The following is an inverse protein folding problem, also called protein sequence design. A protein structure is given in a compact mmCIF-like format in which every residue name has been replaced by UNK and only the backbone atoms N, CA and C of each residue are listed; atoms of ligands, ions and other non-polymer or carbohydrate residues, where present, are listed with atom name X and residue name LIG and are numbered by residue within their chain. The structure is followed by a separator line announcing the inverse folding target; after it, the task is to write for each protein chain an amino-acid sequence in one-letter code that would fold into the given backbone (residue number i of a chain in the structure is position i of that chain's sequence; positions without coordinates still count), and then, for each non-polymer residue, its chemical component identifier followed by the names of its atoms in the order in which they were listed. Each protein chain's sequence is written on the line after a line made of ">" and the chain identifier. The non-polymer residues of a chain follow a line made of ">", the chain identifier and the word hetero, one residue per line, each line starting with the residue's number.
data_IF_244487884472
#
_entry.id   IF_244487884472
#
_cell.length_a   1.000
_cell.length_b   1.000
_cell.length_c   1.000
_cell.angle_alpha   90.00
_cell.angle_beta   90.00
_cell.angle_gamma   90.00
#
_symmetry.space_group_name_H-M   'P 1'
#
loop_
_entity.id
_entity.type
_entity.pdbx_description
1 polymer ?
#
# COMPACT_ATOMS: atom_id res chain seq x y z
N UNK A 1 21.89 -11.42 -5.67
CA UNK A 1 20.50 -10.03 -5.22
C UNK A 1 19.00 -10.60 -5.41
N UNK A 2 18.93 -11.47 -6.58
CA UNK A 2 17.57 -11.64 -6.73
C UNK A 2 17.29 -12.91 -6.07
N UNK A 3 18.40 -14.04 -5.56
CA UNK A 3 18.04 -14.91 -4.50
C UNK A 3 17.61 -14.49 -3.44
N UNK A 4 18.26 -13.39 -2.66
CA UNK A 4 18.15 -13.10 -1.86
C UNK A 4 16.60 -12.24 -1.68
N UNK A 5 16.31 -11.31 -2.69
CA UNK A 5 14.82 -11.42 -2.75
C UNK A 5 13.43 -11.64 -2.56
N UNK A 6 13.87 -12.89 -3.41
CA UNK A 6 12.60 -13.96 -3.32
C UNK A 6 12.76 -15.16 -1.74
N UNK A 7 14.16 -14.92 -1.21
CA UNK A 7 13.81 -15.82 0.09
C UNK A 7 13.61 -14.54 1.38
N UNK A 8 13.47 -13.32 1.29
CA UNK A 8 13.29 -12.42 2.20
C UNK A 8 12.07 -12.08 1.75
N UNK A 9 11.63 -12.20 0.66
CA UNK A 9 9.67 -11.86 0.14
C UNK A 9 9.32 -13.16 0.45
N UNK A 10 9.56 -14.43 0.84
CA UNK A 10 8.74 -15.65 1.14
C UNK A 10 8.73 -15.24 3.13
N UNK A 11 9.58 -15.39 3.75
CA UNK A 11 10.44 -15.00 5.02
C UNK A 11 9.17 -14.21 5.59
N UNK A 12 8.78 -12.72 5.21
CA UNK A 12 7.73 -11.60 5.50
C UNK A 12 6.54 -12.12 5.38
N UNK A 13 6.63 -12.68 3.69
CA UNK A 13 4.71 -13.11 3.80
C UNK A 13 4.49 -14.23 4.24
N UNK A 14 5.29 -15.43 4.88
CA UNK A 14 5.10 -16.32 5.37
C UNK A 14 4.77 -16.06 7.19
N UNK A 15 5.39 -14.55 7.89
CA UNK A 15 5.66 -14.49 8.89
C UNK A 15 4.18 -13.46 9.16
N UNK A 16 4.21 -12.80 8.11
CA UNK A 16 2.59 -12.11 8.07
C UNK A 16 1.83 -13.30 8.45
N UNK A 17 1.48 -14.20 7.44
CA UNK A 17 0.32 -15.11 7.20
C UNK A 17 0.74 -16.18 8.45
N UNK A 18 1.68 -16.51 8.95
CA UNK A 18 1.42 -17.02 10.36
C UNK A 18 0.97 -16.45 11.77
N UNK A 19 1.39 -14.87 11.40
CA UNK A 19 0.82 -14.06 13.05
C UNK A 19 -0.44 -14.02 12.78
N UNK A 20 -1.35 -13.76 10.98
CA UNK A 20 -2.62 -13.29 11.45
C UNK A 20 -3.46 -15.16 12.14
N UNK A 21 -3.23 -15.74 11.12
CA UNK A 21 -3.70 -16.62 11.75
C UNK A 21 -3.50 -17.73 13.09
N UNK A 22 -2.19 -17.42 13.47
CA UNK A 22 -2.11 -17.61 15.26
C UNK A 22 -3.15 -16.44 16.05
N UNK A 23 -3.11 -15.20 15.66
CA UNK A 23 -4.08 -14.57 15.95
C UNK A 23 -5.62 -14.93 15.97
N UNK A 24 -6.19 -15.23 14.71
CA UNK A 24 -7.06 -15.62 14.62
C UNK A 24 -7.49 -16.67 15.50
N UNK A 25 -6.71 -17.86 14.95
CA UNK A 25 -7.07 -19.19 15.89
C UNK A 25 -7.30 -19.10 17.64
N UNK A 26 -6.33 -17.99 18.17
CA UNK A 26 -6.13 -17.89 19.33
C UNK A 26 -7.50 -17.04 19.96
N UNK A 27 -8.46 -16.24 18.76
CA UNK A 27 -9.37 -15.47 19.53
C UNK A 27 -10.54 -16.69 19.00
N UNK A 28 -10.48 -17.84 18.19
CA UNK A 28 -11.49 -18.57 18.44
C UNK A 28 -11.49 -19.90 19.54
N UNK A 29 -9.97 -19.99 19.88
CA UNK A 29 -10.08 -20.87 21.36
C UNK A 29 -10.18 -20.18 22.75
N UNK A 30 -9.87 -18.98 22.81
CA UNK A 30 -10.55 -18.63 23.33
C UNK A 30 -12.28 -18.15 23.82
N UNK A 31 -12.53 -17.98 25.26
CA UNK A 31 -13.50 -17.57 25.82
C UNK A 31 -14.01 -15.95 25.42
N UNK A 32 -13.80 -15.52 23.90
CA UNK A 32 -14.52 -14.13 23.52
C UNK A 32 -15.44 -14.70 22.74
N UNK A 33 -16.20 -13.49 22.96
CA UNK A 33 -17.39 -13.34 21.95
C UNK A 33 -17.57 -14.40 20.56
N UNK A 34 -16.69 -14.34 20.05
CA UNK A 34 -16.89 -15.37 18.84
C UNK A 34 -16.79 -16.47 19.25
N UNK A 35 -16.00 -17.35 19.83
CA UNK A 35 -16.23 -18.44 20.60
C UNK A 35 -17.71 -18.88 21.30
N UNK A 36 -18.04 -17.63 21.79
CA UNK A 36 -19.54 -17.83 22.75
C UNK A 36 -20.94 -18.16 21.53
N UNK A 37 -20.45 -17.02 20.30
CA UNK A 37 -21.22 -16.95 19.18
C UNK A 37 -21.77 -18.14 18.53
N UNK A 38 -20.33 -19.21 18.32
CA UNK A 38 -19.95 -20.37 17.99
C UNK A 38 -20.67 -21.51 18.97
N UNK A 39 -20.54 -21.53 20.04
CA UNK A 39 -20.90 -22.45 21.22
C UNK A 39 -22.87 -22.33 21.20
N UNK A 40 -23.18 -20.80 20.69
CA UNK A 40 -24.74 -20.89 20.87
C UNK A 40 -25.23 -21.19 19.42
N UNK A 41 -24.37 -21.32 18.67
CA UNK A 41 -24.63 -21.58 16.92
C UNK A 41 -24.89 -20.71 16.68
N UNK A 42 -24.60 -19.53 16.64
CA UNK A 42 -24.68 -18.26 16.01
C UNK A 42 -23.68 -18.01 14.99
N UNK A 43 -23.51 -18.31 13.99
CA UNK A 43 -22.25 -18.61 13.21
C UNK A 43 -22.20 -17.44 11.91
N UNK A 44 -23.53 -16.40 12.23
CA UNK A 44 -22.74 -14.68 11.23
C UNK A 44 -21.89 -14.44 11.62
N UNK A 45 -21.75 -13.44 12.91
CA UNK A 45 -20.65 -12.78 13.31
C UNK A 45 -19.06 -13.63 13.37
N UNK A 46 -18.94 -15.13 13.47
CA UNK A 46 -17.66 -15.56 13.50
C UNK A 46 -17.00 -15.51 12.33
N UNK A 47 -18.16 -15.77 10.79
CA UNK A 47 -18.30 -16.09 9.69
C UNK A 47 -17.69 -14.70 9.23
N UNK A 48 -18.66 -13.71 9.56
CA UNK A 48 -18.33 -12.16 8.62
C UNK A 48 -16.85 -11.86 9.14
N UNK A 49 -16.19 -12.34 10.66
CA UNK A 49 -14.72 -12.10 10.87
C UNK A 49 -13.66 -12.83 9.93
N UNK A 50 -13.82 -13.96 9.92
CA UNK A 50 -13.36 -14.94 9.19
C UNK A 50 -13.36 -14.29 7.84
N UNK A 51 -13.92 -14.20 7.01
CA UNK A 51 -14.27 -13.02 5.85
C UNK A 51 -13.63 -12.70 5.82
N UNK A 52 -13.60 -11.64 6.76
CA UNK A 52 -12.75 -10.20 6.66
C UNK A 52 -11.45 -10.24 6.22
N UNK A 53 -10.42 -11.13 7.93
CA UNK A 53 -9.12 -11.52 7.71
C UNK A 53 -8.87 -12.52 6.34
N UNK A 54 -10.04 -13.45 5.48
CA UNK A 54 -9.35 -13.58 4.71
C UNK A 54 -9.51 -12.77 3.41
N UNK A 55 -10.11 -12.05 3.55
CA UNK A 55 -9.57 -10.74 2.46
C UNK A 55 -8.73 -9.82 2.63
N UNK A 56 -8.74 -9.79 3.51
CA UNK A 56 -7.13 -9.40 4.26
C UNK A 56 -6.34 -9.96 3.85
N UNK A 57 -5.91 -10.65 3.58
CA UNK A 57 -4.75 -11.77 3.66
C UNK A 57 -4.69 -12.00 1.84
N UNK A 58 -5.89 -11.84 1.46
CA UNK A 58 -5.63 -11.84 -0.17
C UNK A 58 -5.49 -10.61 -0.55
N UNK A 59 -5.88 -9.37 -0.37
CA UNK A 59 -5.21 -8.08 -0.51
C UNK A 59 -4.04 -7.82 -0.44
N UNK A 60 -3.45 -8.23 0.91
CA UNK A 60 -2.10 -8.33 1.13
C UNK A 60 -1.30 -9.46 -0.08
N UNK A 61 -1.42 -10.35 -0.08
CA UNK A 61 -0.88 -11.08 -1.58
C UNK A 61 -1.14 -10.24 -3.00
N UNK A 62 -2.33 -9.76 -3.24
CA UNK A 62 -2.61 -8.90 -3.76
C UNK A 62 -1.66 -7.42 -4.19
N UNK A 63 -0.95 -7.15 -3.63
CA UNK A 63 -0.62 -5.81 -3.18
C UNK A 63 0.99 -6.45 -3.12
N UNK A 64 1.40 -7.66 -2.57
CA UNK A 64 2.94 -7.88 -2.34
C UNK A 64 3.35 -8.65 -3.88
N UNK A 65 2.38 -9.16 -4.93
CA UNK A 65 2.51 -9.93 -6.14
C UNK A 65 2.39 -8.72 -6.67
N UNK A 66 1.57 -8.00 -6.72
CA UNK A 66 1.17 -7.29 -7.82
C UNK A 66 2.37 -6.45 -8.59
N UNK A 67 2.77 -6.26 -9.88
CA UNK A 67 3.42 -5.32 -10.72
C UNK A 67 2.96 -3.79 -10.33
N UNK A 68 4.11 -2.86 -9.67
CA UNK A 68 3.77 -1.58 -9.04
C UNK A 68 3.51 -0.99 -10.93
N UNK A 69 4.32 -1.03 -11.59
CA UNK A 69 4.12 -0.65 -12.72
C UNK A 69 5.84 -0.58 -13.03
N UNK A 70 6.93 -1.17 -13.25
CA UNK A 70 7.98 -1.45 -13.53
C UNK A 70 8.38 -0.93 -14.97
N UNK A 71 8.81 0.04 -15.35
CA UNK A 71 9.07 0.59 -16.60
C UNK A 71 10.00 -0.40 -17.44
N UNK A 72 9.74 -0.86 -18.13
CA UNK A 72 10.65 -1.53 -19.51
C UNK A 72 12.38 -0.70 -19.76
N UNK A 73 13.03 -1.50 -19.92
CA UNK A 73 14.10 -0.82 -20.63
C UNK A 73 14.20 -0.32 -22.31
N UNK A 74 14.97 0.45 -22.35
CA UNK A 74 15.12 1.15 -23.73
C UNK A 74 15.41 -0.54 -24.79
N UNK A 75 16.03 -1.34 -24.41
CA UNK A 75 16.28 -2.48 -24.92
C UNK A 75 15.34 -3.70 -25.40
N UNK A 76 14.18 -3.44 -24.37
CA UNK A 76 13.00 -4.14 -23.98
C UNK A 76 12.04 -3.84 -24.65
N UNK A 77 12.11 -2.73 -25.14
CA UNK A 77 10.98 -1.87 -25.76
C UNK A 77 11.67 -1.71 -27.27
N UNK A 78 12.64 -2.04 -27.89
CA UNK A 78 12.73 -2.40 -29.04
C UNK A 78 12.86 -3.64 -29.62
N UNK A 79 12.42 -4.46 -28.63
CA UNK A 79 11.96 -6.45 -29.15
C UNK A 79 10.76 -6.27 -29.18
N UNK A 80 9.85 -5.40 -28.48
CA UNK A 80 8.21 -5.25 -28.68
C UNK A 80 7.54 -4.02 -29.69
N UNK A 81 8.35 -2.85 -29.92
CA UNK A 81 8.41 -2.30 -30.59
C UNK A 81 8.34 -2.86 -32.43
N UNK A 82 8.64 -4.07 -32.77
CA UNK A 82 8.65 -4.56 -34.19
C UNK A 82 7.38 -4.56 -34.08
N UNK A 83 6.32 -4.19 -33.37
CA UNK A 83 4.90 -5.13 -33.80
C UNK A 83 3.83 -4.27 -34.01
N UNK A 84 4.12 -2.68 -33.43
CA UNK A 84 3.13 -1.08 -33.44
C UNK A 84 4.38 -0.08 -33.83
N UNK A 85 4.24 0.68 -34.69
CA UNK A 85 4.61 1.73 -35.42
C UNK A 85 3.87 2.51 -34.95
N UNK A 86 4.38 3.20 -34.63
CA UNK A 86 4.11 5.17 -34.71
C UNK A 86 3.17 5.45 -33.68
N UNK A 87 3.63 6.22 -32.88
CA UNK A 87 3.15 7.71 -32.78
C UNK A 87 4.08 8.95 -32.03
N UNK A 88 3.94 9.84 -33.05
CA UNK A 88 5.12 10.65 -33.24
C UNK A 88 5.67 12.03 -31.79
N UNK A 89 6.77 11.95 -32.16
CA UNK A 89 7.60 13.31 -31.18
C UNK A 89 7.46 14.37 -31.81
N UNK A 90 6.61 14.61 -30.98
CA UNK A 90 6.11 16.44 -31.32
C UNK A 90 6.93 17.31 -30.38
N UNK A 91 8.11 17.89 -30.56
CA UNK A 91 8.52 18.86 -29.91
C UNK A 91 7.77 19.89 -29.70
N UNK A 92 6.89 20.68 -28.56
CA UNK A 92 6.24 21.28 -27.49
C UNK A 92 7.32 22.12 -26.61
N UNK A 93 7.22 23.25 -26.80
CA UNK A 93 8.41 24.23 -25.63
C UNK A 93 7.22 23.94 -24.07
N UNK A 94 8.26 23.84 -23.16
CA UNK A 94 7.76 23.28 -21.67
C UNK A 94 7.40 21.96 -21.53
N UNK A 95 8.14 21.06 -21.87
CA UNK A 95 8.18 19.93 -21.64
C UNK A 95 9.78 20.24 -20.67
N UNK A 96 9.55 19.98 -19.05
CA UNK A 96 10.49 19.93 -18.08
C UNK A 96 11.55 18.69 -18.75
N UNK A 97 12.97 18.36 -19.02
CA UNK A 97 13.90 17.49 -19.49
C UNK A 97 13.51 16.64 -18.91
N UNK A 98 13.01 15.19 -19.45
CA UNK A 98 12.78 13.74 -18.73
C UNK A 98 14.26 13.55 -18.33
N UNK A 99 13.99 12.71 -16.55
CA UNK A 99 15.54 12.29 -16.60
C UNK A 99 15.49 10.59 -16.92
N UNK A 100 16.80 10.50 -17.69
CA UNK A 100 17.42 9.41 -17.51
C UNK A 100 17.95 8.54 -16.54
N UNK A 101 17.55 7.37 -16.50
CA UNK A 101 17.92 6.98 -15.65
C UNK A 101 19.62 5.56 -15.73
N UNK A 102 20.46 5.91 -14.81
CA UNK A 102 21.77 5.69 -15.33
C UNK A 102 21.80 4.19 -15.22
N UNK A 103 20.74 3.56 -14.59
CA UNK A 103 21.12 2.34 -13.69
C UNK A 103 20.21 1.18 -14.72
N UNK A 104 18.91 1.84 -15.14
CA UNK A 104 18.21 1.13 -16.34
C UNK A 104 18.06 1.24 -18.04
N UNK A 105 18.98 2.24 -17.71
CA UNK A 105 19.58 3.08 -19.50
C UNK A 105 18.22 3.73 -20.12
N UNK A 106 17.41 3.96 -19.18
CA UNK A 106 16.38 4.36 -19.99
C UNK A 106 15.24 6.14 -19.89
N UNK A 107 14.85 6.41 -20.50
CA UNK A 107 13.82 8.05 -20.33
C UNK A 107 13.24 7.52 -19.34
N UNK A 108 13.50 8.16 -18.14
CA UNK A 108 12.21 7.77 -16.91
C UNK A 108 10.76 9.17 -17.28
N UNK A 109 9.57 7.64 -17.57
CA UNK A 109 8.44 8.85 -16.69
C UNK A 109 8.51 9.55 -16.11
N UNK A 110 7.79 10.82 -16.22
CA UNK A 110 7.67 11.85 -15.14
C UNK A 110 6.50 10.83 -14.05
N UNK A 111 7.10 11.33 -12.70
CA UNK A 111 6.41 10.86 -11.45
C UNK A 111 7.54 8.76 -11.17
N UNK A 112 8.13 8.41 -12.28
CA UNK A 112 9.09 7.62 -12.17
C UNK A 112 10.02 7.52 -11.67
N UNK A 113 10.37 6.47 -10.94
CA UNK A 113 12.09 7.01 -9.93
C UNK A 113 12.68 5.18 -10.32
N UNK A 114 13.55 5.24 -9.77
CA UNK A 114 14.76 3.94 -9.72
C UNK A 114 14.84 3.00 -7.82
N UNK A 115 13.61 2.15 -8.13
CA UNK A 115 14.32 1.54 -6.96
C UNK A 115 15.38 0.62 -6.95
N UNK A 116 16.33 1.12 -5.74
CA UNK A 116 17.35 0.25 -5.83
C UNK A 116 17.34 -0.97 -4.95
N UNK A 117 16.55 -1.38 -4.20
CA UNK A 117 16.13 -2.61 -4.18
C UNK A 117 15.08 -3.71 -5.26
N UNK A 118 14.15 -3.00 -5.80
CA UNK A 118 13.71 -3.89 -7.06
C UNK A 118 14.69 -3.94 -8.21
N UNK A 119 15.57 -3.12 -7.88
CA UNK A 119 16.60 -3.25 -9.54
C UNK A 119 15.83 -2.20 -10.58
N UNK A 120 14.90 -1.69 -10.32
CA UNK A 120 14.19 -1.39 -11.53
C UNK A 120 13.59 -0.06 -11.12
N UNK A 121 12.84 0.86 -12.37
CA UNK A 121 12.17 1.78 -12.45
C UNK A 121 10.44 1.36 -12.21
N UNK A 122 9.48 2.30 -11.44
CA UNK A 122 8.58 1.97 -10.90
C UNK A 122 7.91 3.23 -11.29
N UNK A 123 6.84 3.38 -12.24
CA UNK A 123 5.77 4.39 -12.35
C UNK A 123 5.32 5.05 -11.26
N UNK A 124 4.85 5.91 -11.30
CA UNK A 124 4.42 6.94 -10.39
C UNK A 124 4.44 6.40 -9.01
N UNK A 125 6.14 6.46 -8.72
CA UNK A 125 7.26 5.45 -7.72
C UNK A 125 6.51 6.03 -6.32
N UNK A 126 5.67 5.59 -5.16
CA UNK A 126 5.49 6.00 -3.94
C UNK A 126 6.66 5.69 -3.14
N UNK A 127 7.17 4.43 -2.62
CA UNK A 127 8.12 3.84 -2.24
C UNK A 127 7.90 2.58 -2.28
N UNK A 128 9.30 1.93 -1.76
CA UNK A 128 9.29 0.22 -1.62
C UNK A 128 8.87 0.18 -0.42
N UNK A 129 8.16 -0.94 0.17
CA UNK A 129 7.56 -1.11 1.01
C UNK A 129 8.04 -2.60 1.94
N UNK A 130 8.80 -2.65 2.68
CA UNK A 130 9.44 -4.00 3.34
C UNK A 130 8.13 -4.90 3.72
N UNK A 131 7.30 -4.18 4.09
CA UNK A 131 6.01 -5.20 4.49
C UNK A 131 5.34 -6.32 3.64
N UNK A 132 5.45 -5.62 2.26
CA UNK A 132 5.11 -6.47 1.18
C UNK A 132 6.63 -6.79 -0.02
N UNK A 133 7.70 -6.75 0.45
CA UNK A 133 8.94 -6.72 0.00
C UNK A 133 8.58 -6.37 -1.60
N UNK A 134 7.95 -5.35 -2.08
CA UNK A 134 7.33 -4.99 -3.18
C UNK A 134 7.83 -3.38 -3.60
N UNK A 135 7.58 -2.95 -4.20
CA UNK A 135 7.08 -1.54 -4.27
C UNK A 135 5.67 -1.00 -4.54
N UNK A 136 5.21 0.13 -3.83
CA UNK A 136 3.79 0.68 -4.14
C UNK A 136 3.98 1.78 -5.38
N UNK A 137 3.21 1.42 -6.37
CA UNK A 137 3.39 2.52 -7.64
C UNK A 137 2.17 2.64 -8.56
N UNK A 138 2.22 2.62 -9.50
CA UNK A 138 1.23 3.17 -10.43
C UNK A 138 -0.03 2.33 -10.46
N UNK A 139 0.33 1.34 -10.84
CA UNK A 139 -0.85 -0.35 -10.74
C UNK A 139 -0.79 -0.89 -9.62
N UNK A 140 -0.38 -0.56 -8.64
CA UNK A 140 -0.57 -1.34 -7.16
C UNK A 140 -1.17 -0.39 -6.03
N UNK A 141 -0.78 0.81 -6.23
CA UNK A 141 -1.06 1.90 -5.42
C UNK A 141 -2.76 1.98 -4.78
N UNK A 142 -3.55 2.12 -5.44
CA UNK A 142 -4.96 1.83 -5.10
C UNK A 142 -5.16 0.50 -4.17
N UNK A 143 -4.96 -0.84 -4.31
CA UNK A 143 -4.93 -1.79 -3.63
C UNK A 143 -4.27 -1.91 -2.29
N UNK A 144 -3.03 -1.38 -1.76
CA UNK A 144 -2.26 -0.62 -1.07
C UNK A 144 -3.06 -0.36 0.00
N UNK A 145 -4.02 1.11 -0.84
CA UNK A 145 -4.49 1.88 0.28
C UNK A 145 -6.15 1.34 0.84
N UNK A 146 -6.87 0.21 -0.23
CA UNK A 146 -7.54 -0.41 0.39
C UNK A 146 -7.36 -1.65 1.20
N UNK A 147 -6.50 -2.26 0.92
CA UNK A 147 -5.36 -3.37 2.08
C UNK A 147 -5.37 -2.59 3.48
N UNK A 148 -4.54 -1.24 3.44
CA UNK A 148 -4.85 -0.48 4.53
C UNK A 148 -5.70 -0.23 5.59
N UNK A 149 -7.03 -0.35 5.16
CA UNK A 149 -7.95 -0.15 5.50
C UNK A 149 -9.04 -0.95 6.15
N UNK A 150 -9.21 -2.38 4.71
CA UNK A 150 -9.23 -3.80 5.61
C UNK A 150 -8.61 -4.17 6.27
N UNK A 151 -7.08 -3.80 6.65
CA UNK A 151 -6.24 -4.77 7.85
C UNK A 151 -7.12 -4.05 8.97
N UNK A 152 -6.82 -2.17 9.11
CA UNK A 152 -7.28 -1.81 9.95
C UNK A 152 -8.94 -1.86 10.81
N UNK A 153 -9.31 -2.26 9.63
CA UNK A 153 -10.82 -2.81 10.14
C UNK A 153 -10.62 -4.43 10.61
N UNK A 154 -10.11 -5.15 10.47
CA UNK A 154 -9.93 -6.18 11.12
C UNK A 154 -8.96 -6.49 12.31
N UNK A 155 -8.06 -5.66 12.37
CA UNK A 155 -7.53 -5.46 13.59
C UNK A 155 -8.42 -4.50 14.54
N UNK A 156 -9.28 -3.84 14.18
CA UNK A 156 -10.19 -3.08 15.33
C UNK A 156 -10.81 -3.98 15.84
N UNK A 157 -11.26 -4.60 14.72
CA UNK A 157 -12.57 -5.82 15.32
C UNK A 157 -12.13 -7.09 16.07
N UNK A 158 -10.38 -6.98 15.95
CA UNK A 158 -10.04 -8.51 16.29
C UNK A 158 -9.72 -7.74 18.02
N UNK A 159 -9.34 -6.33 18.41
CA UNK A 159 -9.07 -5.65 19.42
C UNK A 159 -9.99 -5.43 20.39
N UNK A 160 -11.09 -5.26 19.74
CA UNK A 160 -12.62 -5.38 20.37
C UNK A 160 -12.83 -6.87 20.69
N UNK A 161 -12.97 -8.16 19.82
CA UNK A 161 -12.95 -9.28 20.40
C UNK A 161 -12.30 -10.25 21.44
N UNK A 162 -10.77 -9.35 21.81
CA UNK A 162 -9.89 -9.98 22.03
C UNK A 162 -10.14 -9.01 23.36
N UNK A 163 -10.82 -7.91 23.66
CA UNK A 163 -11.43 -7.21 24.86
C UNK A 163 -12.52 -8.08 25.61
N UNK A 164 -13.50 -8.31 24.30
CA UNK A 164 -14.68 -9.31 24.75
C UNK A 164 -14.21 -10.69 25.91
N UNK A 165 -12.82 -10.95 25.74
CA UNK A 165 -12.66 -12.25 26.28
C UNK A 165 -12.37 -11.86 27.59
N UNK A 166 -11.71 -10.86 28.13
CA UNK A 166 -11.06 -10.54 29.03
C UNK A 166 -11.83 -11.45 30.46
N UNK A 167 -11.37 -12.09 31.34
CA UNK A 167 -11.82 -12.93 32.34
C UNK A 167 -11.72 -12.25 33.77
N UNK A 168 -12.51 -11.53 35.01
CA UNK A 168 -12.06 -10.59 36.10
C UNK A 168 -11.42 -12.19 36.81
N UNK A 169 -10.77 -11.82 37.93
CA UNK A 169 -10.02 -12.46 38.39
C UNK A 169 -9.63 -12.21 40.18
N UNK A 170 -9.97 -12.70 41.47
CA UNK A 170 -9.70 -12.10 42.80
C UNK A 170 -8.42 -11.42 42.77
N UNK A 171 -7.44 -12.30 42.26
CA UNK A 171 -5.59 -11.75 42.08
C UNK A 171 -5.21 -11.13 41.10
N UNK A 172 -4.41 -10.78 41.08
CA UNK A 172 -3.72 -9.41 39.95
C UNK A 172 -3.23 -11.12 39.25
N UNK A 173 -2.36 -11.91 39.93
CA UNK A 173 -1.05 -13.45 39.29
C UNK A 173 -2.51 -14.29 38.73
N UNK A 174 -3.71 -14.45 39.18
CA UNK A 174 -4.25 -15.23 38.53
C UNK A 174 -5.02 -14.58 37.76
N UNK A 175 -5.28 -13.58 37.23
CA UNK A 175 -5.69 -12.32 36.32
C UNK A 175 -4.51 -12.43 35.04
N UNK A 176 -3.45 -12.24 35.60
CA UNK A 176 -2.56 -12.36 34.53
C UNK A 176 -2.42 -14.26 33.34
N UNK A 177 -2.83 -14.97 34.67
CA UNK A 177 -2.65 -16.10 33.98
C UNK A 177 -3.80 -16.63 33.08
N UNK A 178 -4.96 -15.87 33.37
CA UNK A 178 -6.04 -16.34 32.73
C UNK A 178 -5.88 -15.64 31.42
N UNK A 179 -5.67 -14.65 31.60
CA UNK A 179 -5.99 -13.45 30.38
C UNK A 179 -4.08 -13.84 29.60
N UNK A 180 -3.22 -14.22 30.31
CA UNK A 180 -1.87 -13.83 29.48
C UNK A 180 -1.77 -13.65 27.51
N UNK A 181 -2.36 -14.62 26.90
CA UNK A 181 -2.70 -15.06 25.78
C UNK A 181 -3.43 -13.56 24.91
N UNK A 182 -5.04 -13.28 25.67
CA UNK A 182 -5.34 -12.37 25.02
C UNK A 182 -4.93 -10.85 25.25
N UNK A 183 -3.84 -11.04 26.35
CA UNK A 183 -3.10 -9.54 26.21
C UNK A 183 -2.01 -9.58 25.36
N UNK A 184 -1.03 -10.78 25.26
CA UNK A 184 -0.50 -10.67 24.23
C UNK A 184 -1.10 -10.36 23.11
N UNK A 185 -2.20 -10.84 22.43
CA UNK A 185 -3.08 -10.48 21.20
C UNK A 185 -3.65 -9.86 21.15
N UNK A 186 -3.81 -8.69 22.46
CA UNK A 186 -4.43 -7.43 22.86
C UNK A 186 -3.12 -6.18 22.38
N UNK A 187 -1.95 -6.55 22.98
CA UNK A 187 -0.62 -5.31 22.89
C UNK A 187 -0.29 -5.54 21.13
N UNK A 188 -0.24 -7.12 20.80
CA UNK A 188 0.24 -7.07 19.11
C UNK A 188 -0.92 -6.39 18.35
N UNK A 189 -2.46 -6.47 18.70
CA UNK A 189 -3.10 -5.97 17.87
C UNK A 189 -2.97 -4.35 17.71
N UNK A 190 -3.05 -4.34 19.29
CA UNK A 190 -2.90 -2.68 19.30
C UNK A 190 -2.18 -2.08 18.42
N UNK A 191 -1.08 -2.21 18.67
CA UNK A 191 0.17 -1.81 17.92
C UNK A 191 0.10 -1.45 16.55
N UNK A 192 -0.35 -3.23 15.68
CA UNK A 192 -0.61 -2.84 14.75
C UNK A 192 -1.79 -1.98 14.14
N UNK A 193 -2.73 -1.73 15.20
CA UNK A 193 -3.40 -0.91 14.60
C UNK A 193 -3.59 0.54 14.26
N UNK A 194 -2.65 0.93 15.50
CA UNK A 194 -2.09 2.39 15.20
C UNK A 194 -1.35 2.44 14.29
N UNK A 195 -0.03 1.69 13.59
CA UNK A 195 0.58 1.96 12.81
C UNK A 195 -0.47 1.86 11.21
N UNK A 196 -1.04 0.90 11.38
CA UNK A 196 -2.03 0.95 10.33
C UNK A 196 -2.95 2.31 10.03
N UNK A 197 -3.42 2.50 11.20
CA UNK A 197 -4.41 3.64 11.18
C UNK A 197 -3.43 4.75 11.08
N UNK A 198 -1.82 5.29 11.87
CA UNK A 198 -1.31 6.34 11.12
C UNK A 198 -0.89 6.37 9.48
N UNK A 199 -0.57 4.72 8.56
CA UNK A 199 -0.11 5.12 7.81
C UNK A 199 -1.32 5.35 7.02
N UNK A 200 -2.61 4.73 6.89
CA UNK A 200 -3.64 4.79 6.27
C UNK A 200 -4.44 6.13 5.96
N UNK A 201 -4.09 6.92 7.42
CA UNK A 201 -4.22 9.06 7.21
C UNK A 201 -3.70 9.08 6.60
N UNK A 202 -1.88 9.30 5.95
CA UNK A 202 -0.74 9.87 5.72
C UNK A 202 -0.90 9.24 4.20
N UNK A 203 -1.83 8.09 3.43
CA UNK A 203 -1.78 7.96 2.75
C UNK A 203 -3.39 8.58 1.97
N UNK A 204 -3.98 8.47 2.78
CA UNK A 204 -5.11 9.21 2.04
C UNK A 204 -5.18 10.75 2.07
N UNK A 205 -4.32 11.56 2.98
CA UNK A 205 -4.17 12.74 3.10
C UNK A 205 -3.14 12.99 1.74
N UNK A 206 -1.97 12.05 1.46
CA UNK A 206 -1.16 12.35 0.00
C UNK A 206 -1.99 12.12 -1.08
N UNK A 207 -3.17 11.13 -1.24
CA UNK A 207 -4.02 10.75 -2.28
C UNK A 207 -4.62 12.10 -2.43
N UNK A 208 -5.08 12.82 -0.98
CA UNK A 208 -6.27 14.54 -1.66
C UNK A 208 -5.62 15.31 -2.16
N UNK A 209 -4.33 15.44 -2.05
CA UNK A 209 -3.41 16.36 -2.90
C UNK A 209 -2.63 15.70 -3.93
N UNK A 210 -3.16 14.43 -4.27
CA UNK A 210 -2.24 14.18 -5.63
C UNK A 210 -0.48 13.76 -5.28
N UNK A 211 -0.32 13.70 -4.62
CA UNK A 211 1.11 13.55 -4.19
C UNK A 211 1.10 12.02 -3.43
N UNK A 212 2.68 11.82 -4.01
CA UNK A 212 3.08 10.60 -3.58
C UNK A 212 4.20 10.63 -2.07
N UNK A 213 4.51 9.96 -1.99
CA UNK A 213 5.19 9.74 -0.24
C UNK A 213 6.78 10.47 -0.87
N UNK A 214 7.14 9.63 -1.86
CA UNK A 214 8.63 10.03 -2.34
C UNK A 214 8.49 11.73 -2.56
N UNK A 215 7.48 12.11 -3.83
CA UNK A 215 7.58 13.67 -4.09
C UNK A 215 7.33 14.71 -2.84
N UNK A 216 6.03 13.94 -1.83
CA UNK A 216 6.31 14.66 -0.08
C UNK A 216 7.72 14.80 0.15
N UNK A 217 8.46 13.54 0.56
CA UNK A 217 9.52 13.82 1.36
C UNK A 217 11.02 14.00 0.56
N UNK A 218 10.81 14.30 -0.84
CA UNK A 218 12.06 14.80 -2.05
C UNK A 218 11.78 15.85 -2.36
N UNK A 219 10.59 16.40 -1.82
CA UNK A 219 10.15 17.86 -2.82
C UNK A 219 11.48 18.66 -3.78
N UNK A 220 12.25 18.99 -2.70
CA UNK A 220 13.64 19.40 -3.57
C UNK A 220 14.24 19.20 -4.34
N UNK A 221 14.34 17.40 -4.41
CA UNK A 221 15.05 16.89 -5.19
C UNK A 221 14.29 16.61 -6.89
N UNK A 222 13.51 16.97 -6.77
CA UNK A 222 12.37 17.02 -7.83
C UNK A 222 11.87 18.14 -8.87
N UNK A 223 12.69 17.77 -9.91
CA UNK A 223 12.87 19.32 -10.68
C UNK A 223 11.46 19.74 -11.53
N UNK A 224 10.88 19.02 -11.40
CA UNK A 224 9.09 19.66 -11.82
C UNK A 224 8.51 19.96 -10.42
N UNK A 225 8.82 20.00 -9.47
CA UNK A 225 8.12 20.73 -8.13
C UNK A 225 9.04 21.70 -8.00
N UNK A 226 10.13 21.98 -8.14
CA UNK A 226 11.30 23.21 -7.88
C UNK A 226 10.42 24.89 -7.76
N UNK A 227 10.09 24.81 -8.75
CA UNK A 227 9.09 25.80 -9.03
C UNK A 227 7.51 26.04 -8.30
N UNK A 228 7.06 24.62 -7.93
CA UNK A 228 5.50 24.81 -6.77
C UNK A 228 5.95 24.92 -5.29
N UNK A 229 5.27 25.69 -4.66
CA UNK A 229 4.65 25.80 -3.30
C UNK A 229 4.90 24.56 -2.61
N UNK A 230 5.57 23.95 -1.32
CA UNK A 230 5.85 22.50 -1.10
C UNK A 230 4.42 22.55 -0.95
N UNK A 231 3.51 22.76 -0.60
CA UNK A 231 2.27 22.59 -0.80
C UNK A 231 1.57 22.25 -1.83
N UNK A 232 1.58 22.86 -2.91
CA UNK A 232 1.16 22.79 -3.92
C UNK A 232 1.66 21.90 -4.89
N UNK A 233 0.99 20.54 -5.09
CA UNK A 233 1.14 19.15 -6.08
C UNK A 233 0.57 20.16 -7.56
N UNK A 234 1.39 19.89 -8.37
CA UNK A 234 0.59 20.56 -10.04
C UNK A 234 -0.05 19.20 -10.37
N UNK A 235 -0.25 18.18 -9.72
CA UNK A 235 -1.00 17.36 -10.40
C UNK A 235 -2.63 17.14 -9.37
N UNK A 236 -2.30 18.31 -8.21
CA UNK A 236 -4.12 18.65 -7.73
C UNK A 236 -4.56 19.23 -8.53
N UNK A 237 -6.26 18.45 -8.76
CA UNK A 237 -7.77 19.19 -8.82
C UNK A 237 -8.33 19.23 -8.22
N UNK A 238 -8.46 19.18 -7.21
CA UNK A 238 -9.41 18.96 -5.75
C UNK A 238 -9.22 17.79 -5.13
N UNK A 239 -9.75 17.27 -3.96
CA UNK A 239 -9.71 16.44 -3.16
C UNK A 239 -10.54 15.25 -3.89
N UNK A 240 -11.69 15.63 -4.34
CA UNK A 240 -12.92 14.78 -4.66
C UNK A 240 -12.65 14.50 -6.19
N UNK A 241 -11.73 15.01 -6.99
CA UNK A 241 -11.67 14.65 -8.10
C UNK A 241 -10.13 13.86 -8.00
N UNK A 242 -9.69 14.38 -6.96
CA UNK A 242 -8.00 13.43 -6.90
C UNK A 242 -8.44 11.70 -6.41
N UNK A 243 -9.59 11.96 -5.25
CA UNK A 243 -9.95 10.67 -5.05
C UNK A 243 -10.49 9.51 -6.07
N UNK A 244 -10.80 10.04 -6.87
CA UNK A 244 -12.16 9.41 -7.41
C UNK A 244 -10.93 9.33 -8.52
N UNK A 245 -10.15 10.06 -9.26
CA UNK A 245 -9.24 9.79 -9.94
C UNK A 245 -8.50 8.23 -9.56
N UNK A 246 -8.16 8.38 -8.04
CA UNK A 246 -6.90 7.40 -7.65
C UNK A 246 -7.64 6.11 -7.63
N UNK A 247 -9.04 5.86 -6.86
CA UNK A 247 -9.57 5.19 -7.04
C UNK A 247 -10.42 4.05 -8.11
N UNK A 248 -11.34 5.02 -8.55
CA UNK A 248 -12.26 4.80 -9.57
C UNK A 248 -11.25 4.72 -11.45
N UNK A 249 -9.92 5.25 -11.70
CA UNK A 249 -9.22 5.31 -12.95
C UNK A 249 -8.14 4.14 -12.81
N UNK A 250 -8.75 3.14 -13.91
CA UNK A 250 -7.96 1.37 -14.28
C UNK A 250 -7.15 1.97 -15.04
N UNK A 251 -6.80 3.08 -16.27
CA UNK A 251 -6.07 3.05 -17.11
C UNK A 251 -4.26 3.67 -16.33
N UNK A 252 -2.91 3.31 -17.22
CA UNK A 252 -1.82 3.91 -17.08
C UNK A 252 -2.05 5.33 -17.32
N UNK A 253 -1.52 6.49 -16.63
CA UNK A 253 -1.60 7.80 -17.00
C UNK A 253 -0.55 8.73 -17.62
N UNK A 254 -0.19 9.16 -18.45
CA UNK A 254 0.87 9.77 -19.30
C UNK A 254 0.80 11.29 -18.53
N UNK A 255 1.48 11.53 -17.13
CA UNK A 255 1.97 12.22 -16.33
C UNK A 255 2.29 13.41 -16.81
N UNK A 256 3.36 13.51 -18.14
CA UNK A 256 3.34 14.30 -18.87
C UNK A 256 2.51 15.28 -19.32
N UNK A 257 1.77 14.82 -20.06
CA UNK A 257 0.45 15.54 -20.45
C UNK A 257 -0.74 15.84 -19.76
N UNK A 258 -0.59 15.22 -18.08
CA UNK A 258 -1.07 16.47 -17.39
C UNK A 258 -0.83 17.22 -16.86
N UNK A 259 0.56 16.93 -16.51
CA UNK A 259 1.08 17.76 -16.11
C UNK A 259 1.54 19.40 -16.92
N UNK A 260 1.51 19.39 -18.28
CA UNK A 260 1.41 20.32 -19.62
C UNK A 260 -0.10 20.89 -19.14
N UNK A 261 -0.82 20.08 -19.30
CA UNK A 261 -2.33 20.74 -19.34
C UNK A 261 -2.56 21.06 -17.94
N UNK A 262 -2.26 21.54 -16.82
CA UNK A 262 -2.33 22.00 -15.53
C UNK A 262 -1.38 22.76 -15.78
N UNK A 263 -0.39 22.83 -15.99
CA UNK A 263 0.37 24.43 -16.42
C UNK A 263 0.10 25.29 -17.13
N UNK A 264 -0.39 25.25 -18.53
CA UNK A 264 -0.66 25.59 -19.41
C UNK A 264 -1.98 26.74 -18.47
N UNK A 265 -3.02 25.65 -18.42
CA UNK A 265 -4.28 26.65 -17.80
C UNK A 265 -4.18 26.32 -16.32
N UNK A 266 -3.67 27.13 -15.61
CA UNK A 266 -3.86 27.03 -14.30
C UNK A 266 -5.04 27.52 -13.58
N UNK A 267 -6.02 26.40 -13.07
CA UNK A 267 -7.13 27.05 -12.85
C UNK A 267 -7.28 27.28 -11.38
#
# INVERSE_FOLDING_TARGET
>A
MVQNMFRTGFVVRAAHTVLTWVITITLFLHDTELRRCEERGELLLPALFFLLVVLSVLLYFTVSLKDPGFVLSDAQKDSQTWSEESEAMVPGPLTPQLRRCGFCLLQQPMRAKHCKTCGRCVRRFDHHCPWMENCVGEWNHRWFVVYLLVQLLALLWALHVALSGLSPSATWQQWLWLNGFLLAVLAVVGVFSVVAGLLLGCHLYLVSINSTTWEFMSHHRIQYLKNCREEDSPFDRGIFCNLWDFFCTCRTVTWEQVYQRNTADPV
#
